data_IF_408549538423
#
_entry.id   IF_408549538423
#
_cell.length_a   1.000
_cell.length_b   1.000
_cell.length_c   1.000
_cell.angle_alpha   90.00
_cell.angle_beta   90.00
_cell.angle_gamma   90.00
#
_symmetry.space_group_name_H-M   'P 1'
#
loop_
_entity.id
_entity.type
_entity.pdbx_description
1 polymer ?
#
# COMPACT_ATOMS: atom_id res chain seq x y z
N UNK A 1 3.57 13.40 27.39
CA UNK A 1 2.39 12.40 27.10
C UNK A 1 3.13 11.60 25.88
N UNK A 2 3.48 10.55 26.00
CA UNK A 2 4.49 9.75 25.78
C UNK A 2 3.06 9.28 24.74
N UNK A 3 2.70 9.58 23.25
CA UNK A 3 1.75 9.01 22.43
C UNK A 3 2.32 7.36 21.59
N UNK A 4 1.89 6.35 22.53
CA UNK A 4 2.61 5.41 21.87
C UNK A 4 2.32 4.86 20.93
N UNK A 5 2.48 5.01 19.73
CA UNK A 5 2.14 5.35 18.39
C UNK A 5 2.34 3.64 17.61
N UNK A 6 1.63 2.91 17.51
CA UNK A 6 2.15 1.39 17.26
C UNK A 6 2.44 1.27 15.53
N UNK A 7 3.42 0.72 14.95
CA UNK A 7 3.50 0.85 13.90
C UNK A 7 2.84 0.32 12.77
N UNK A 8 1.96 -0.49 13.34
CA UNK A 8 0.71 -1.24 12.83
C UNK A 8 -0.27 0.22 12.08
N UNK A 9 -0.71 1.18 12.96
CA UNK A 9 -1.09 2.39 12.86
C UNK A 9 -1.24 3.32 12.36
N UNK A 10 -0.01 3.23 11.59
CA UNK A 10 0.87 3.74 10.70
C UNK A 10 0.41 3.86 9.22
N UNK A 11 0.65 1.83 8.88
CA UNK A 11 0.25 1.54 8.08
C UNK A 11 -1.86 1.90 7.79
N UNK A 12 -2.62 1.48 8.46
CA UNK A 12 -3.85 1.37 8.64
C UNK A 12 -4.09 3.67 8.37
N UNK A 13 -3.20 4.29 8.76
CA UNK A 13 -3.69 5.59 8.40
C UNK A 13 -2.79 6.36 6.86
N UNK A 14 -2.15 5.46 6.45
CA UNK A 14 -1.99 5.52 5.15
C UNK A 14 -3.08 4.89 4.02
N UNK A 15 -3.43 3.87 4.53
CA UNK A 15 -4.59 3.22 3.67
C UNK A 15 -5.67 4.29 3.66
N UNK A 16 -5.80 4.63 4.92
CA UNK A 16 -7.06 5.70 5.37
C UNK A 16 -7.08 6.83 4.13
N UNK A 17 -5.65 8.13 4.40
CA UNK A 17 -5.10 8.88 3.50
C UNK A 17 -5.38 8.55 1.79
N UNK A 18 -4.93 6.75 1.87
CA UNK A 18 -5.49 6.40 0.21
C UNK A 18 -7.08 6.52 -0.05
N UNK A 19 -7.63 6.34 1.00
CA UNK A 19 -9.30 6.55 0.77
C UNK A 19 -9.76 7.86 0.30
N UNK A 20 -8.84 9.17 0.76
CA UNK A 20 -9.39 10.09 0.19
C UNK A 20 -8.22 10.85 -1.04
N UNK A 21 -7.47 9.78 -1.55
CA UNK A 21 -6.30 10.15 -2.99
C UNK A 21 -5.33 10.53 -2.45
N UNK A 22 -5.10 10.40 -1.18
CA UNK A 22 -3.61 10.72 -0.94
C UNK A 22 -2.36 9.77 -0.92
N UNK A 23 -1.30 9.78 -1.29
CA UNK A 23 -0.52 8.48 -1.48
C UNK A 23 0.68 8.87 -1.33
N UNK A 24 1.01 9.48 -0.13
CA UNK A 24 1.94 9.65 0.42
C UNK A 24 3.48 8.27 0.79
N UNK A 25 3.18 7.64 0.42
CA UNK A 25 4.16 6.15 0.61
C UNK A 25 4.65 5.69 -0.95
N UNK A 26 4.48 6.62 -1.87
CA UNK A 26 4.74 6.36 -3.69
C UNK A 26 4.98 7.75 -4.16
N UNK A 27 6.11 6.96 -4.92
CA UNK A 27 6.82 8.55 -5.60
C UNK A 27 5.99 8.54 -6.46
N UNK A 28 5.89 9.65 -7.13
CA UNK A 28 5.10 9.95 -8.59
C UNK A 28 5.25 9.37 -9.28
N UNK A 29 6.52 9.28 -10.27
CA UNK A 29 7.40 8.20 -11.41
C UNK A 29 6.96 6.71 -11.26
N UNK A 30 5.91 6.20 -10.06
CA UNK A 30 5.63 4.71 -10.25
C UNK A 30 4.23 4.67 -10.53
N UNK A 31 3.29 6.11 -9.93
CA UNK A 31 2.35 6.14 -10.40
C UNK A 31 1.82 6.19 -11.40
N UNK A 32 2.94 7.16 -12.23
CA UNK A 32 2.72 7.40 -14.35
C UNK A 32 2.92 6.29 -14.83
N UNK A 33 3.57 4.81 -14.28
CA UNK A 33 4.37 3.82 -14.99
C UNK A 33 3.12 3.43 -16.05
N UNK A 34 2.85 2.62 -16.96
CA UNK A 34 1.82 2.07 -17.97
C UNK A 34 2.05 0.87 -17.56
N UNK A 35 2.84 0.22 -16.88
CA UNK A 35 2.69 -1.09 -16.56
C UNK A 35 1.52 -0.93 -15.37
N UNK A 36 1.96 -0.13 -14.43
CA UNK A 36 1.14 0.05 -13.02
C UNK A 36 -0.35 0.76 -13.43
N UNK A 37 -0.21 1.25 -14.58
CA UNK A 37 -1.16 1.62 -14.73
C UNK A 37 -2.57 0.41 -15.36
N UNK A 38 -1.87 -0.22 -16.19
CA UNK A 38 -2.97 -0.91 -16.46
C UNK A 38 -3.18 -2.57 -15.67
N UNK A 39 -2.12 -2.36 -14.53
CA UNK A 39 -1.92 -3.96 -13.86
C UNK A 39 -2.75 -3.68 -12.57
N UNK A 40 -2.85 -2.19 -11.89
CA UNK A 40 -3.42 -2.06 -10.87
C UNK A 40 -4.72 -2.56 -10.22
N UNK A 41 -6.06 -2.67 -11.21
CA UNK A 41 -6.73 -3.51 -10.18
C UNK A 41 -7.06 -5.29 -10.97
N UNK A 42 -5.61 -5.61 -11.41
CA UNK A 42 -6.02 -6.88 -11.80
C UNK A 42 -5.49 -8.15 -10.93
N UNK A 43 -6.51 -8.91 -10.64
CA UNK A 43 -6.58 -10.20 -9.79
C UNK A 43 -5.26 -10.33 -9.09
N UNK A 44 -4.85 -10.70 -8.04
CA UNK A 44 -3.85 -10.99 -7.06
C UNK A 44 -3.51 -12.69 -6.66
N UNK A 45 -3.12 -13.26 -7.16
CA UNK A 45 -3.26 -15.20 -7.44
C UNK A 45 -2.68 -15.16 -5.50
N UNK A 46 -2.61 -16.40 -5.37
CA UNK A 46 -2.53 -16.80 -3.52
C UNK A 46 -1.35 -17.20 -3.37
N UNK A 47 -0.43 -16.92 -4.18
CA UNK A 47 1.00 -17.28 -4.01
C UNK A 47 1.50 -15.73 -3.51
N UNK A 48 1.08 -14.54 -4.67
CA UNK A 48 1.86 -13.22 -5.06
C UNK A 48 0.81 -12.41 -3.56
N UNK A 49 -0.44 -12.87 -3.15
CA UNK A 49 -1.25 -12.48 -1.68
C UNK A 49 0.17 -12.83 -1.11
N UNK A 50 0.35 -14.03 -0.95
CA UNK A 50 0.92 -14.40 0.73
C UNK A 50 2.62 -13.63 0.52
N UNK A 51 3.37 -13.24 -0.56
CA UNK A 51 4.48 -12.32 -0.64
C UNK A 51 3.97 -11.00 -0.41
N UNK A 52 2.88 -10.27 -1.07
CA UNK A 52 2.61 -9.31 -0.71
C UNK A 52 2.13 -9.07 0.69
N UNK A 53 1.84 -9.63 1.83
CA UNK A 53 1.86 -10.00 3.26
C UNK A 53 2.98 -9.74 3.71
N UNK A 54 4.05 -10.40 3.06
CA UNK A 54 5.71 -10.31 3.62
C UNK A 54 6.04 -8.60 3.66
N UNK A 55 5.61 -8.75 2.17
CA UNK A 55 6.29 -6.78 1.83
C UNK A 55 5.63 -6.06 2.62
N UNK A 56 4.43 -5.93 3.10
CA UNK A 56 3.73 -5.18 4.12
C UNK A 56 4.60 -5.43 5.38
N UNK A 57 4.65 -6.25 5.80
CA UNK A 57 5.09 -6.81 7.43
C UNK A 57 6.34 -5.69 7.02
N UNK A 58 7.23 -6.03 5.85
CA UNK A 58 8.35 -5.53 6.40
C UNK A 58 8.62 -3.82 5.83
N UNK A 59 7.79 -3.45 5.35
CA UNK A 59 7.35 -1.89 5.39
C UNK A 59 6.44 -1.39 6.68
N UNK A 60 5.44 -2.67 7.11
CA UNK A 60 5.27 -2.13 8.31
C UNK A 60 5.47 -1.60 9.80
N UNK A 61 7.11 -2.34 10.01
CA UNK A 61 8.23 -2.48 11.43
C UNK A 61 8.83 -0.61 10.83
N UNK A 62 8.95 -0.25 9.97
CA UNK A 62 9.30 1.24 9.71
C UNK A 62 7.90 1.93 10.49
N UNK A 63 8.27 2.77 11.34
CA UNK A 63 7.14 4.02 12.21
C UNK A 63 7.72 5.43 11.06
N UNK A 64 8.77 6.18 10.46
CA UNK A 64 8.95 7.03 10.27
C UNK A 64 8.79 6.47 8.44
N UNK A 65 7.74 7.48 7.95
CA UNK A 65 7.34 7.49 6.31
C UNK A 65 8.68 7.62 5.67
N UNK A 66 9.42 7.94 5.57
CA UNK A 66 10.78 8.07 4.68
C UNK A 66 11.48 6.91 4.95
N UNK A 67 11.37 6.09 6.23
CA UNK A 67 12.01 4.84 6.16
C UNK A 67 11.05 3.86 5.42
N UNK A 68 10.13 3.79 5.65
CA UNK A 68 9.21 2.80 4.34
C UNK A 68 9.16 3.49 3.00
N UNK A 69 9.34 4.80 2.53
CA UNK A 69 9.80 4.98 1.26
C UNK A 69 11.25 4.71 1.05
N UNK A 70 12.69 4.33 1.75
CA UNK A 70 13.38 3.96 1.48
C UNK A 70 13.32 2.55 1.21
N UNK A 71 11.89 1.82 2.31
CA UNK A 71 12.92 0.51 2.25
C UNK A 71 11.59 -0.07 0.50
N UNK A 72 10.87 0.71 0.22
CA UNK A 72 10.39 0.82 -1.01
C UNK A 72 11.21 0.39 -2.23
N UNK A 73 11.88 1.60 -1.82
CA UNK A 73 12.73 2.31 -2.97
C UNK A 73 14.07 1.17 -3.23
N UNK A 74 14.27 0.52 -1.98
CA UNK A 74 15.04 -0.99 -2.23
C UNK A 74 14.52 -2.39 -2.41
N UNK A 75 13.55 -2.12 -2.60
CA UNK A 75 12.86 -3.53 -3.33
C UNK A 75 12.53 -3.37 -5.15
N UNK A 76 12.90 -4.72 -5.51
CA UNK A 76 12.36 -5.10 -6.74
C UNK A 76 11.39 -4.68 -7.39
N UNK A 77 11.54 -4.27 -8.39
CA UNK A 77 10.34 -3.33 -9.42
C UNK A 77 9.31 -4.12 -9.24
N UNK A 78 9.55 -5.59 -9.41
CA UNK A 78 8.17 -6.65 -9.66
C UNK A 78 7.50 -6.55 -7.58
N UNK A 79 8.31 -6.62 -7.06
CA UNK A 79 8.01 -6.58 -5.27
C UNK A 79 7.20 -5.46 -5.18
N UNK A 80 7.95 -4.05 -5.55
CA UNK A 80 7.09 -2.66 -5.34
C UNK A 80 5.34 -2.85 -5.98
N UNK A 81 6.09 -2.96 -7.26
CA UNK A 81 4.19 -3.09 -8.46
C UNK A 81 3.80 -4.14 -6.90
N UNK A 82 3.99 -5.08 -6.93
CA UNK A 82 3.14 -6.36 -5.93
C UNK A 82 2.24 -5.52 -4.64
N UNK A 83 3.69 -4.56 -4.11
CA UNK A 83 2.99 -3.89 -2.86
C UNK A 83 2.09 -3.31 -3.34
N UNK A 84 2.35 -2.59 -4.66
CA UNK A 84 1.33 -0.98 -4.81
C UNK A 84 -0.37 -1.39 -4.98
N UNK A 85 -0.45 -2.60 -5.86
CA UNK A 85 -1.10 -3.21 -6.42
C UNK A 85 -1.77 -4.13 -5.07
N UNK A 86 -1.70 -4.27 -4.33
CA UNK A 86 -2.22 -4.97 -2.50
C UNK A 86 -2.50 -3.84 -2.46
N UNK A 87 -1.89 -3.13 -1.81
CA UNK A 87 -1.89 -2.00 -1.07
C UNK A 87 -3.33 -1.19 -1.59
N UNK A 88 -3.54 -0.98 -3.56
CA UNK A 88 -4.65 0.30 -3.76
C UNK A 88 -5.61 -1.02 -3.29
N UNK A 89 -6.09 -2.33 -3.63
CA UNK A 89 -6.89 -3.44 -3.42
C UNK A 89 -7.36 -3.18 -1.78
N UNK A 90 -6.56 -2.99 -0.86
CA UNK A 90 -6.73 -2.78 0.75
C UNK A 90 -7.54 -1.14 0.64
N UNK A 91 -7.46 0.00 -0.28
CA UNK A 91 -8.14 1.08 -0.20
C UNK A 91 -9.12 1.12 -0.72
N UNK A 92 -9.58 0.38 -2.27
CA UNK A 92 -10.43 -0.34 -2.50
C UNK A 92 -11.69 -0.47 -1.86
N UNK A 93 -11.02 -1.79 -1.00
CA UNK A 93 -12.08 -2.73 -0.44
C UNK A 93 -12.52 -1.83 1.18
N UNK A 94 -11.58 -0.78 1.69
CA UNK A 94 -12.08 0.33 2.20
C UNK A 94 -12.82 1.12 2.08
N UNK A 95 -13.15 1.52 0.56
CA UNK A 95 -13.88 2.33 0.22
C UNK A 95 -15.07 1.88 0.11
N UNK A 96 -15.37 0.85 -0.69
CA UNK A 96 -16.42 -0.31 -0.91
C UNK A 96 -17.02 -0.32 1.08
N UNK A 97 -16.14 -0.79 1.72
CA UNK A 97 -16.60 -1.20 2.86
C UNK A 97 -17.10 0.07 3.98
N UNK A 98 -17.08 1.75 3.35
CA UNK A 98 -17.77 2.70 3.71
C UNK A 98 -19.09 3.49 3.01
N UNK A 99 -18.87 2.57 1.69
CA UNK A 99 -20.30 2.49 1.06
C UNK A 99 -21.03 1.80 -0.05
N UNK A 100 -21.23 1.00 0.85
CA UNK A 100 -21.85 -0.19 0.78
C UNK A 100 -22.80 0.08 -0.33
N UNK A 101 -23.57 0.89 -0.86
CA UNK A 101 -24.36 1.26 -2.37
C UNK A 101 -23.77 1.34 -3.32
N UNK A 102 -22.36 1.19 -3.09
CA UNK A 102 -21.56 0.87 -4.47
C UNK A 102 -21.75 -0.28 -4.58
N UNK A 103 -22.43 -1.15 -4.23
CA UNK A 103 -22.28 -2.72 -4.44
C UNK A 103 -23.02 -3.47 -5.77
#
# INVERSE_FOLDING_TARGET
MDITYRPEESMKALIHLGTTGHFPLFHDIWMTDPDMKEKRFQKITGIERARAKKLFQQVSKHRQLEHKKTVLLSMSDEDRKLFMKAFFKLVEGKILDQRPELH
#
